data_IF_597298141524
#
_entry.id   IF_597298141524
#
_cell.length_a   1.000
_cell.length_b   1.000
_cell.length_c   1.000
_cell.angle_alpha   90.00
_cell.angle_beta   90.00
_cell.angle_gamma   90.00
#
_symmetry.space_group_name_H-M   'P 1'
#
loop_
_entity.id
_entity.type
_entity.pdbx_description
1 polymer ?
#
# COMPACT_ATOMS: atom_id res chain seq x y z
N UNK A 1 54.24 16.95 36.81
CA UNK A 1 53.82 15.43 35.80
C UNK A 1 53.09 14.87 36.31
N UNK A 2 51.64 15.01 35.30
CA UNK A 2 50.08 14.61 35.82
C UNK A 2 49.89 13.96 34.21
N UNK A 3 49.35 12.88 34.39
CA UNK A 3 49.09 11.72 33.46
C UNK A 3 47.49 12.30 32.58
N UNK A 4 47.23 12.75 31.63
CA UNK A 4 46.21 12.64 30.60
C UNK A 4 45.45 11.95 30.33
N UNK A 5 43.99 12.06 31.19
CA UNK A 5 43.40 10.53 30.88
C UNK A 5 42.66 11.30 29.74
N UNK A 6 43.10 11.26 28.26
CA UNK A 6 41.81 11.52 27.19
C UNK A 6 41.19 10.35 26.67
N UNK A 7 40.08 9.86 27.21
CA UNK A 7 39.32 8.83 26.59
C UNK A 7 37.83 9.07 25.68
N UNK A 8 38.56 8.73 24.50
CA UNK A 8 37.98 9.37 23.21
C UNK A 8 36.85 8.22 23.13
N UNK A 9 35.61 8.23 23.57
CA UNK A 9 34.37 7.17 23.43
C UNK A 9 33.97 6.88 22.19
N UNK A 10 34.42 6.42 21.47
CA UNK A 10 33.94 6.29 20.12
C UNK A 10 32.90 5.77 19.93
N UNK A 11 31.93 6.48 19.86
CA UNK A 11 30.57 6.27 19.61
C UNK A 11 30.12 5.72 18.10
N UNK A 12 30.86 4.47 18.13
CA UNK A 12 30.45 3.36 16.82
C UNK A 12 30.23 2.78 17.10
N UNK A 13 28.87 2.22 17.98
CA UNK A 13 28.25 0.97 18.01
C UNK A 13 27.01 0.60 17.86
N UNK A 14 26.46 0.61 16.61
CA UNK A 14 24.93 0.02 16.56
C UNK A 14 23.80 0.57 17.50
N UNK A 15 23.42 1.20 16.90
CA UNK A 15 21.80 1.65 16.97
C UNK A 15 20.95 -0.24 17.15
N UNK A 16 21.35 -0.83 18.10
CA UNK A 16 20.23 -2.17 17.80
C UNK A 16 19.11 -1.56 18.16
N UNK A 17 18.22 -1.15 17.65
CA UNK A 17 16.67 -0.32 17.46
C UNK A 17 15.95 -1.52 18.53
N UNK A 18 15.85 -1.34 19.52
CA UNK A 18 14.94 -2.32 20.55
C UNK A 18 13.90 -2.50 19.44
N UNK A 19 13.25 -3.65 18.78
CA UNK A 19 12.28 -4.10 18.07
C UNK A 19 11.03 -4.21 19.45
N UNK A 20 9.47 -3.42 18.57
CA UNK A 20 8.69 -3.31 19.83
C UNK A 20 7.72 -4.77 19.54
N UNK A 21 7.22 -5.28 20.58
CA UNK A 21 5.94 -6.49 20.35
C UNK A 21 5.26 -5.95 18.77
N UNK A 22 5.06 -5.47 18.41
CA UNK A 22 4.36 -4.84 17.41
C UNK A 22 5.21 -4.96 16.10
N UNK A 23 6.16 -4.79 16.30
CA UNK A 23 7.52 -5.15 15.36
C UNK A 23 7.76 -6.49 15.23
N UNK A 24 7.59 -7.13 15.85
CA UNK A 24 7.81 -8.77 15.91
C UNK A 24 6.50 -9.91 14.84
N UNK A 25 5.13 -8.86 15.35
CA UNK A 25 4.00 -9.07 14.88
C UNK A 25 4.02 -8.96 13.46
N UNK A 26 4.55 -7.69 13.23
CA UNK A 26 4.66 -7.31 11.89
C UNK A 26 5.50 -8.30 10.80
N UNK A 27 6.77 -8.61 11.49
CA UNK A 27 7.65 -9.20 11.00
C UNK A 27 6.83 -11.02 10.62
N UNK A 28 6.53 -11.39 11.63
CA UNK A 28 5.99 -12.36 11.71
C UNK A 28 4.92 -12.74 10.74
N UNK A 29 4.23 -11.77 10.68
CA UNK A 29 3.27 -11.72 9.43
C UNK A 29 3.57 -11.62 8.16
N UNK A 30 4.80 -10.94 7.60
CA UNK A 30 5.45 -10.89 6.70
C UNK A 30 6.19 -12.31 6.46
N UNK A 31 6.72 -12.86 7.21
CA UNK A 31 7.53 -14.22 7.21
C UNK A 31 6.43 -15.63 6.74
N UNK A 32 4.92 -15.34 7.17
CA UNK A 32 4.02 -16.32 7.24
C UNK A 32 3.20 -15.60 5.78
N UNK A 33 3.40 -14.63 5.21
CA UNK A 33 3.44 -14.48 3.55
C UNK A 33 3.77 -14.92 2.70
N UNK A 34 5.56 -15.00 3.20
CA UNK A 34 6.48 -15.23 2.23
C UNK A 34 6.88 -17.22 2.04
N UNK A 35 6.02 -17.80 3.42
CA UNK A 35 5.99 -19.10 3.47
C UNK A 35 4.97 -19.31 2.75
N UNK A 36 3.91 -19.11 2.70
CA UNK A 36 2.74 -19.20 1.77
C UNK A 36 2.90 -19.55 0.39
N UNK A 37 3.61 -18.59 -0.20
CA UNK A 37 3.93 -18.48 -1.12
C UNK A 37 5.19 -19.13 -1.94
N UNK A 38 6.04 -19.49 -0.66
CA UNK A 38 7.21 -20.72 -1.21
C UNK A 38 6.27 -21.86 -1.30
N UNK A 39 5.27 -21.99 -0.82
CA UNK A 39 4.46 -23.20 -0.30
C UNK A 39 3.74 -23.64 -1.64
N UNK A 40 3.03 -22.49 -1.94
CA UNK A 40 2.16 -22.74 -3.14
C UNK A 40 3.27 -22.87 -4.33
N UNK A 41 4.01 -22.22 -4.77
CA UNK A 41 5.31 -22.01 -5.52
C UNK A 41 5.69 -23.33 -5.62
N UNK A 42 5.90 -24.37 -4.96
CA UNK A 42 6.35 -26.36 -4.80
C UNK A 42 5.40 -26.76 -4.74
N UNK A 43 3.93 -26.58 -4.62
CA UNK A 43 2.89 -27.01 -4.97
C UNK A 43 2.40 -26.76 -6.25
N UNK A 44 2.70 -25.71 -7.12
CA UNK A 44 2.08 -25.70 -8.32
C UNK A 44 3.77 -26.53 -9.06
N UNK A 45 4.49 -26.07 -9.00
CA UNK A 45 6.01 -27.15 -9.84
C UNK A 45 5.69 -28.38 -9.03
N UNK A 46 5.05 -28.94 -8.42
CA UNK A 46 4.76 -30.86 -8.49
C UNK A 46 3.49 -31.08 -8.94
N UNK A 47 2.53 -29.97 -9.26
CA UNK A 47 1.48 -30.23 -9.48
C UNK A 47 1.53 -30.18 -10.75
N UNK A 48 2.81 -29.53 -11.82
CA UNK A 48 2.72 -29.22 -13.49
C UNK A 48 3.29 -30.92 -13.59
N UNK A 49 4.28 -31.37 -12.41
CA UNK A 49 5.24 -32.46 -12.89
C UNK A 49 4.32 -33.76 -12.79
N UNK A 50 3.18 -33.82 -12.32
CA UNK A 50 2.01 -35.13 -12.40
C UNK A 50 0.73 -34.89 -13.03
N UNK A 51 1.08 -33.36 -13.91
CA UNK A 51 -0.36 -33.32 -14.96
C UNK A 51 -1.36 -33.06 -14.06
N UNK A 52 -1.18 -32.98 -12.64
CA UNK A 52 -2.99 -32.37 -11.84
C UNK A 52 -2.93 -31.10 -11.50
N UNK A 53 -3.96 -29.94 -11.93
CA UNK A 53 -4.30 -28.73 -11.87
C UNK A 53 -4.96 -28.58 -10.22
N UNK A 54 -4.68 -27.34 -10.00
CA UNK A 54 -5.10 -27.33 -8.30
C UNK A 54 -6.90 -26.99 -8.39
N UNK A 55 -7.57 -27.80 -7.74
CA UNK A 55 -9.05 -27.27 -7.35
C UNK A 55 -9.19 -25.91 -6.96
N UNK A 56 -10.68 -25.33 -7.32
CA UNK A 56 -10.98 -24.58 -7.03
C UNK A 56 -11.11 -24.29 -5.62
N UNK A 57 -11.63 -24.93 -4.26
CA UNK A 57 -11.33 -25.07 -2.90
C UNK A 57 -10.12 -24.98 -2.62
N UNK A 58 -9.26 -26.00 -3.59
CA UNK A 58 -7.51 -25.88 -3.07
C UNK A 58 -6.85 -24.31 -3.32
N UNK A 59 -7.58 -23.32 -4.19
CA UNK A 59 -7.39 -21.99 -4.67
C UNK A 59 -7.59 -21.31 -3.38
N UNK A 60 -9.45 -21.69 -3.58
CA UNK A 60 -9.64 -20.51 -2.40
C UNK A 60 -8.89 -20.70 -0.63
N UNK A 61 -8.79 -21.69 -0.23
CA UNK A 61 -8.03 -22.21 0.81
C UNK A 61 -6.29 -20.93 1.11
N UNK A 62 -5.82 -20.84 -0.37
CA UNK A 62 -4.49 -19.97 -0.28
C UNK A 62 -4.78 -18.76 -0.17
N UNK A 63 -5.97 -18.23 -1.48
CA UNK A 63 -6.62 -16.24 -1.40
C UNK A 63 -6.73 -16.58 0.27
N UNK A 64 -7.75 -17.45 1.02
CA UNK A 64 -7.86 -16.91 2.04
C UNK A 64 -6.98 -16.65 3.50
N UNK A 65 -6.18 -17.28 3.23
CA UNK A 65 -5.13 -17.05 4.41
C UNK A 65 -4.61 -16.39 4.01
N UNK A 66 -4.22 -15.90 2.46
CA UNK A 66 -3.27 -14.67 2.26
C UNK A 66 -4.12 -13.92 2.11
N UNK A 67 -5.37 -13.23 2.58
CA UNK A 67 -6.36 -11.87 2.57
C UNK A 67 -6.41 -11.97 4.29
N UNK A 68 -6.24 -12.94 4.89
CA UNK A 68 -6.13 -12.48 6.33
C UNK A 68 -4.64 -12.23 6.55
N UNK A 69 -3.97 -12.66 6.10
CA UNK A 69 -2.31 -12.18 6.30
C UNK A 69 -2.21 -10.51 6.44
N UNK A 70 -2.68 -10.46 4.59
CA UNK A 70 -2.88 -8.31 4.29
C UNK A 70 -3.33 -8.07 5.10
N UNK A 71 -4.47 -8.21 5.61
CA UNK A 71 -5.80 -7.53 6.82
C UNK A 71 -4.74 -7.54 7.43
N UNK A 72 -4.45 -8.01 8.52
CA UNK A 72 -3.92 -8.34 9.58
C UNK A 72 -2.60 -7.39 10.01
N UNK A 73 -1.72 -7.15 8.41
CA UNK A 73 -0.44 -6.36 8.08
C UNK A 73 -1.24 -5.04 8.39
N UNK A 74 -1.93 -4.65 7.50
CA UNK A 74 -2.83 -3.63 7.19
C UNK A 74 -2.88 -2.99 8.31
N UNK A 75 -3.66 -3.75 9.07
CA UNK A 75 -4.01 -3.39 10.68
C UNK A 75 -2.86 -3.20 11.57
N UNK A 76 -2.17 -3.87 11.69
CA UNK A 76 -0.67 -3.52 12.82
C UNK A 76 0.49 -2.49 12.45
N UNK A 77 0.18 -1.97 10.92
CA UNK A 77 0.63 -0.67 10.42
C UNK A 77 0.27 0.36 10.68
N UNK A 78 -1.21 0.03 11.05
CA UNK A 78 -2.02 1.42 11.19
C UNK A 78 -1.65 1.68 12.90
N UNK A 79 -1.97 0.87 13.57
CA UNK A 79 -1.70 0.74 15.16
C UNK A 79 -0.13 1.17 14.93
N UNK A 80 0.78 0.55 14.62
CA UNK A 80 2.27 1.16 14.72
C UNK A 80 2.19 2.74 14.82
N UNK A 81 1.83 2.82 13.16
CA UNK A 81 1.68 4.67 13.05
C UNK A 81 0.85 5.40 14.16
N UNK A 82 -0.53 4.75 14.66
CA UNK A 82 -1.22 5.57 15.77
C UNK A 82 0.09 5.65 16.92
N UNK A 83 0.72 4.60 17.21
CA UNK A 83 1.51 4.48 18.55
C UNK A 83 2.82 6.15 18.22
N UNK A 84 2.93 5.52 17.10
CA UNK A 84 4.28 6.70 16.45
C UNK A 84 3.83 8.02 16.35
N UNK A 85 2.61 8.35 16.19
CA UNK A 85 2.52 9.41 16.40
C UNK A 85 1.79 10.55 18.09
N UNK A 86 1.36 9.13 18.58
CA UNK A 86 0.93 9.20 20.11
C UNK A 86 2.17 9.54 20.83
N UNK A 87 3.48 9.02 20.43
CA UNK A 87 4.37 9.02 21.14
C UNK A 87 5.02 10.09 20.81
N UNK A 88 5.55 10.72 19.48
CA UNK A 88 5.56 12.32 18.88
C UNK A 88 4.92 13.31 19.62
N UNK A 89 3.92 13.39 20.03
CA UNK A 89 2.83 14.19 20.33
C UNK A 89 3.22 14.01 22.07
N UNK A 90 3.23 13.13 22.71
CA UNK A 90 3.32 12.77 23.91
C UNK A 90 5.31 13.58 23.84
N UNK A 91 5.89 13.18 23.53
CA UNK A 91 6.94 13.60 23.96
C UNK A 91 7.31 15.31 23.35
N UNK A 92 6.43 15.83 22.21
CA UNK A 92 6.55 17.19 22.12
C UNK A 92 5.90 18.39 23.44
N UNK A 93 4.65 17.38 24.10
CA UNK A 93 4.40 18.14 25.10
C UNK A 93 5.18 18.34 26.85
N UNK A 94 5.85 17.46 26.47
CA UNK A 94 6.97 18.10 27.65
C UNK A 94 8.05 19.24 27.51
N UNK A 95 7.40 20.06 28.19
CA UNK A 95 8.54 21.18 28.67
C UNK A 95 9.74 21.21 28.82
N UNK A 96 10.35 20.25 29.64
CA UNK A 96 11.86 20.10 30.74
C UNK A 96 12.36 19.58 28.98
N UNK A 97 13.85 19.38 28.84
CA UNK A 97 14.51 19.71 28.09
C UNK A 97 15.27 17.88 28.40
N UNK A 98 15.77 18.28 29.67
CA UNK A 98 16.12 16.78 30.50
C UNK A 98 15.22 15.42 30.13
N UNK A 99 13.92 15.95 31.00
CA UNK A 99 13.05 15.02 31.07
C UNK A 99 12.63 14.82 29.59
N UNK A 100 12.72 15.25 29.01
CA UNK A 100 12.20 15.06 27.30
C UNK A 100 13.15 14.02 26.50
N UNK A 101 14.36 14.24 26.99
CA UNK A 101 15.81 13.62 26.83
C UNK A 101 15.71 12.24 26.86
N UNK A 102 15.40 12.27 28.56
CA UNK A 102 15.16 10.87 29.10
C UNK A 102 13.99 9.71 28.80
N UNK A 103 12.61 10.70 28.39
CA UNK A 103 11.99 10.10 28.06
C UNK A 103 11.52 9.25 26.27
N UNK A 104 12.98 9.80 25.69
CA UNK A 104 13.50 9.65 24.62
C UNK A 104 14.06 8.48 24.83
N UNK A 105 15.08 8.48 25.88
CA UNK A 105 16.15 7.24 26.11
C UNK A 105 15.58 6.45 27.19
N UNK A 106 14.94 6.21 27.50
CA UNK A 106 13.60 5.42 28.79
C UNK A 106 12.82 4.90 28.11
N UNK A 107 12.14 4.84 27.24
CA UNK A 107 11.26 4.67 26.67
C UNK A 107 9.95 5.14 27.33
N UNK A 108 9.49 6.27 26.62
CA UNK A 108 7.62 6.41 26.94
C UNK A 108 7.21 5.49 27.77
N UNK A 109 6.92 4.07 27.92
CA UNK A 109 6.51 3.27 29.01
C UNK A 109 6.39 3.88 30.09
N UNK A 110 7.21 4.41 31.08
CA UNK A 110 6.94 4.74 32.48
C UNK A 110 6.04 5.97 32.68
N UNK A 111 6.29 6.68 31.45
CA UNK A 111 5.05 8.27 31.21
C UNK A 111 3.60 7.33 31.02
N UNK A 112 3.40 6.62 30.22
CA UNK A 112 1.78 6.02 29.93
C UNK A 112 0.94 5.75 31.28
N UNK A 113 1.47 5.40 32.47
CA UNK A 113 0.53 5.21 32.96
C UNK A 113 0.04 6.24 34.24
N UNK A 114 0.11 8.02 33.25
CA UNK A 114 -0.01 9.66 33.68
C UNK A 114 -0.58 9.77 32.95
N UNK A 115 -0.45 9.38 31.51
CA UNK A 115 -1.57 10.22 30.25
C UNK A 115 -2.43 9.07 29.67
N UNK A 116 -3.78 9.47 29.68
CA UNK A 116 -5.23 8.97 28.99
C UNK A 116 -4.47 8.02 28.05
N UNK A 117 -3.38 7.32 27.84
CA UNK A 117 -2.62 7.04 26.62
C UNK A 117 -4.02 6.09 25.77
N UNK A 118 -4.47 5.44 26.22
CA UNK A 118 -5.80 4.83 25.90
C UNK A 118 -6.97 5.46 24.90
N UNK A 119 -7.14 6.74 25.73
CA UNK A 119 -8.31 7.20 24.79
C UNK A 119 -7.89 8.27 23.81
N UNK A 120 -6.03 8.25 23.80
CA UNK A 120 -5.75 9.23 22.90
C UNK A 120 -5.42 8.43 21.80
N UNK A 121 -4.84 7.25 22.20
CA UNK A 121 -4.61 6.07 20.73
C UNK A 121 -5.59 5.58 20.02
N UNK A 122 -7.03 5.74 21.00
CA UNK A 122 -8.02 5.24 20.25
C UNK A 122 -8.88 5.89 19.46
N UNK A 123 -8.42 7.19 20.05
CA UNK A 123 -9.39 8.72 18.86
C UNK A 123 -8.28 8.91 17.66
N UNK A 124 -7.17 8.52 18.16
CA UNK A 124 -6.19 8.66 16.97
C UNK A 124 -6.48 7.06 15.84
N UNK A 125 -6.54 6.35 16.37
CA UNK A 125 -6.91 4.92 15.47
C UNK A 125 -8.53 5.17 15.00
N UNK A 126 -9.19 5.60 15.29
CA UNK A 126 -10.43 6.12 14.30
C UNK A 126 -10.26 6.73 13.54
N UNK A 127 -9.50 8.06 14.03
CA UNK A 127 -9.35 9.26 12.55
C UNK A 127 -8.43 8.11 11.52
N UNK A 128 -7.61 7.43 12.10
CA UNK A 128 -7.13 7.08 10.73
C UNK A 128 -7.60 5.91 9.85
N UNK A 129 -8.76 5.29 10.29
CA UNK A 129 -9.60 4.74 10.17
C UNK A 129 -10.78 5.14 9.10
N UNK A 130 -10.70 6.56 9.57
CA UNK A 130 -11.88 7.35 9.25
C UNK A 130 -11.60 7.69 8.04
N UNK A 131 -10.06 8.01 7.77
CA UNK A 131 -9.41 8.90 6.71
C UNK A 131 -8.80 7.79 5.35
N UNK A 132 -8.92 6.99 5.74
CA UNK A 132 -8.65 5.70 5.24
C UNK A 132 -9.28 5.16 3.99
N UNK A 133 -8.66 4.52 2.56
CA UNK A 133 -9.16 4.57 1.24
C UNK A 133 -9.29 2.76 2.34
N UNK A 134 -10.61 1.87 1.38
CA UNK A 134 -10.88 0.89 1.43
C UNK A 134 -9.35 0.19 1.66
N UNK A 135 -9.46 -0.56 2.55
CA UNK A 135 -8.14 -1.89 2.49
C UNK A 135 -7.98 -2.92 0.92
N UNK A 136 -7.67 -2.52 0.09
CA UNK A 136 -7.33 -3.17 -1.18
C UNK A 136 -6.55 -4.12 -1.24
N UNK A 137 -6.52 -5.16 -1.79
CA UNK A 137 -5.42 -6.45 -1.47
C UNK A 137 -4.98 -6.76 -2.74
N UNK A 138 -5.41 -5.96 -3.97
CA UNK A 138 -4.68 -5.49 -5.01
C UNK A 138 -3.02 -4.76 -5.06
N UNK A 139 -3.07 -3.87 -3.93
CA UNK A 139 -2.03 -3.48 -3.65
C UNK A 139 -1.61 -3.80 -3.05
N UNK A 140 -1.40 -5.15 -2.49
CA UNK A 140 -0.54 -5.93 -1.58
C UNK A 140 0.29 -6.68 -2.73
N UNK A 141 1.60 -6.85 -2.58
CA UNK A 141 2.57 -7.43 -3.50
C UNK A 141 1.94 -8.81 -3.41
N UNK A 142 1.77 -9.58 -1.96
CA UNK A 142 2.03 -10.68 -2.20
C UNK A 142 0.93 -11.49 -2.82
N UNK A 143 0.05 -11.26 -2.29
CA UNK A 143 -1.93 -10.99 -3.30
C UNK A 143 -1.40 -11.33 -4.79
N UNK A 144 -0.61 -10.58 -5.25
CA UNK A 144 -0.68 -9.96 -6.65
C UNK A 144 0.16 -11.34 -7.36
N UNK A 145 1.32 -11.45 -6.26
CA UNK A 145 1.98 -12.32 -6.67
C UNK A 145 1.53 -13.89 -6.56
N UNK A 146 0.35 -14.32 -5.49
CA UNK A 146 -0.36 -15.27 -5.11
C UNK A 146 -1.25 -15.85 -6.46
N UNK A 147 -2.31 -14.72 -6.86
CA UNK A 147 -2.55 -14.71 -8.32
C UNK A 147 -2.00 -15.33 -9.25
N UNK A 148 -0.65 -14.72 -9.39
CA UNK A 148 0.44 -15.15 -11.09
C UNK A 148 0.94 -16.80 -10.74
N UNK A 149 0.88 -17.05 -9.51
CA UNK A 149 1.51 -18.17 -8.88
C UNK A 149 0.19 -19.29 -9.71
N UNK A 150 -0.85 -18.57 -9.12
CA UNK A 150 -1.98 -19.97 -9.95
C UNK A 150 -2.78 -19.50 -10.98
N UNK A 151 -2.21 -18.90 -12.08
CA UNK A 151 -2.36 -18.37 -12.95
C UNK A 151 -4.13 -18.03 -13.13
N UNK A 152 -4.71 -17.85 -11.90
CA UNK A 152 -5.97 -16.57 -12.28
C UNK A 152 -5.52 -15.22 -13.56
N UNK A 153 -6.08 -15.48 -14.03
CA UNK A 153 -6.31 -14.17 -14.96
C UNK A 153 -6.89 -13.09 -13.96
N UNK A 154 -6.94 -11.96 -14.57
CA UNK A 154 -8.14 -11.29 -13.64
C UNK A 154 -9.55 -11.45 -13.78
N UNK A 155 -10.05 -11.99 -15.13
CA UNK A 155 -11.25 -12.39 -15.62
C UNK A 155 -12.04 -13.43 -14.58
N UNK A 156 -11.11 -14.60 -14.07
CA UNK A 156 -11.88 -15.63 -12.74
C UNK A 156 -12.16 -14.93 -11.43
N UNK A 157 -11.46 -13.48 -11.08
CA UNK A 157 -11.12 -13.01 -9.70
C UNK A 157 -12.59 -12.70 -9.47
N UNK A 158 -13.77 -12.16 -10.70
CA UNK A 158 -14.68 -11.42 -10.63
C UNK A 158 -15.70 -12.11 -10.46
N UNK A 159 -15.38 -13.98 -9.75
CA UNK A 159 -16.75 -14.88 -9.95
C UNK A 159 -16.44 -14.91 -8.19
N UNK A 160 -15.60 -14.65 -7.53
CA UNK A 160 -15.28 -14.56 -5.93
C UNK A 160 -15.09 -13.51 -4.80
N UNK A 161 -15.33 -12.75 -5.98
CA UNK A 161 -15.36 -11.31 -4.18
C UNK A 161 -17.08 -11.21 -4.21
N UNK A 162 -17.73 -12.13 -3.64
CA UNK A 162 -18.79 -12.35 -2.83
C UNK A 162 -19.19 -12.64 -1.29
N UNK A 163 -18.24 -11.37 -0.58
CA UNK A 163 -18.60 -11.17 0.35
C UNK A 163 -18.34 -9.59 0.41
N UNK A 164 -19.94 -8.86 -0.39
CA UNK A 164 -20.32 -7.57 -0.16
C UNK A 164 -20.23 -7.30 -1.20
N UNK A 165 -21.87 -7.36 -1.68
CA UNK A 165 -22.46 -7.16 -3.14
C UNK A 165 -22.53 -6.25 -3.34
N UNK A 166 -21.85 -5.58 -4.74
CA UNK A 166 -22.63 -4.89 -5.66
C UNK A 166 -22.09 -5.28 -6.90
N UNK A 167 -22.83 -5.61 -8.06
CA UNK A 167 -22.18 -5.95 -9.11
C UNK A 167 -21.47 -5.32 -9.90
N UNK A 168 -20.20 -6.17 -10.48
CA UNK A 168 -18.95 -4.96 -11.08
C UNK A 168 -18.98 -5.01 -11.95
N UNK A 169 -19.80 -4.29 -13.07
CA UNK A 169 -19.75 -3.79 -14.12
C UNK A 169 -18.62 -2.89 -14.41
N UNK A 170 -17.74 -3.34 -15.65
CA UNK A 170 -16.42 -2.42 -16.01
C UNK A 170 -16.87 -0.70 -15.68
N UNK A 171 -16.13 -0.27 -15.02
CA UNK A 171 -16.54 1.06 -15.05
C UNK A 171 -15.24 1.89 -15.26
N UNK A 172 -15.65 2.52 -15.81
CA UNK A 172 -14.39 4.05 -16.59
C UNK A 172 -13.31 4.53 -15.92
N UNK A 173 -12.21 4.18 -15.60
CA UNK A 173 -11.00 5.17 -14.58
C UNK A 173 -11.04 6.16 -14.12
N UNK A 174 -11.31 7.19 -13.32
CA UNK A 174 -11.15 8.33 -13.22
C UNK A 174 -10.03 9.16 -13.35
N UNK A 175 -9.47 10.40 -14.10
CA UNK A 175 -8.31 10.88 -13.96
C UNK A 175 -7.85 11.74 -12.85
N UNK A 176 -6.65 11.26 -12.29
CA UNK A 176 -6.34 11.68 -11.06
C UNK A 176 -6.33 13.34 -10.57
N UNK A 177 -6.16 13.72 -11.91
CA UNK A 177 -6.00 15.26 -11.82
C UNK A 177 -7.46 16.43 -12.04
N UNK A 178 -8.03 15.73 -12.87
CA UNK A 178 -9.18 16.45 -13.33
C UNK A 178 -10.57 16.34 -12.73
N UNK A 179 -10.48 14.53 -12.02
CA UNK A 179 -11.36 13.71 -11.62
C UNK A 179 -13.21 13.19 -12.56
N UNK A 180 -12.80 13.31 -13.62
CA UNK A 180 -13.55 13.56 -14.84
C UNK A 180 -13.46 11.88 -15.17
N UNK A 181 -13.89 11.25 -16.00
CA UNK A 181 -13.55 9.74 -16.79
C UNK A 181 -12.84 9.70 -17.33
N UNK A 182 -11.66 8.82 -17.51
CA UNK A 182 -10.98 8.44 -18.60
C UNK A 182 -11.83 8.18 -20.09
N UNK A 183 -11.20 9.24 -21.17
CA UNK A 183 -11.91 8.62 -22.38
C UNK A 183 -10.49 7.85 -22.62
N UNK A 184 -9.27 8.87 -23.02
CA UNK A 184 -7.56 8.05 -23.70
C UNK A 184 -7.14 7.65 -22.95
N UNK A 185 -6.62 6.58 -22.25
CA UNK A 185 -5.68 6.23 -21.08
C UNK A 185 -4.21 6.37 -21.77
N UNK A 186 -3.49 7.30 -21.09
CA UNK A 186 -2.07 7.51 -20.78
C UNK A 186 -1.25 7.16 -19.73
N UNK A 187 -0.48 5.90 -19.89
CA UNK A 187 0.24 5.29 -18.57
C UNK A 187 1.56 5.73 -18.26
N UNK A 188 1.69 6.47 -17.15
CA UNK A 188 2.75 6.60 -16.78
C UNK A 188 4.33 5.92 -16.85
N UNK A 189 5.52 5.31 -17.35
CA UNK A 189 6.13 4.20 -17.74
C UNK A 189 6.32 3.98 -16.01
N UNK A 190 7.17 4.92 -15.41
CA UNK A 190 7.78 4.56 -14.22
C UNK A 190 6.73 4.30 -12.76
N UNK A 191 5.79 5.17 -12.73
CA UNK A 191 4.51 4.56 -11.79
C UNK A 191 3.29 3.76 -12.03
N UNK A 192 3.22 3.54 -13.20
CA UNK A 192 2.10 3.06 -14.10
C UNK A 192 0.66 3.73 -13.24
N UNK A 193 0.99 5.08 -12.93
CA UNK A 193 -0.71 5.29 -13.12
C UNK A 193 -0.51 6.40 -14.42
N UNK A 194 -2.55 6.00 -14.77
CA UNK A 194 -3.25 6.43 -15.74
C UNK A 194 -3.73 7.95 -15.40
N UNK A 195 -3.76 8.36 -16.76
CA UNK A 195 -4.59 9.67 -16.85
C UNK A 195 -5.11 9.87 -17.98
N UNK A 196 -6.04 10.76 -18.53
CA UNK A 196 -6.28 11.38 -19.38
C UNK A 196 -5.56 11.70 -20.50
N UNK A 197 -5.15 11.20 -21.24
CA UNK A 197 -4.46 12.59 -22.81
C UNK A 197 -4.92 13.22 -23.14
N UNK A 198 -5.77 14.01 -22.97
CA UNK A 198 -6.07 14.99 -23.90
C UNK A 198 -5.92 16.38 -22.01
N UNK A 199 -6.18 15.59 -21.19
CA UNK A 199 -6.23 16.83 -20.10
C UNK A 199 -4.37 16.51 -19.32
N UNK A 200 -3.93 15.88 -19.08
CA UNK A 200 -2.65 15.39 -19.23
C UNK A 200 -1.83 16.29 -19.94
N UNK A 201 -1.85 16.45 -21.37
CA UNK A 201 -1.10 17.28 -22.50
C UNK A 201 -1.38 18.65 -21.64
N UNK A 202 -2.97 18.74 -21.36
CA UNK A 202 -3.37 20.42 -21.46
C UNK A 202 -2.94 21.06 -20.33
N UNK A 203 -2.07 20.18 -18.68
CA UNK A 203 -1.20 20.54 -18.13
C UNK A 203 -0.15 21.13 -18.45
N UNK A 204 0.57 20.87 -18.99
CA UNK A 204 1.80 21.06 -20.26
C UNK A 204 1.69 21.77 -20.97
N UNK A 205 0.68 22.80 -21.53
CA UNK A 205 0.59 23.67 -22.57
C UNK A 205 1.05 24.78 -22.24
N UNK A 206 0.33 25.11 -21.14
CA UNK A 206 0.69 26.57 -20.01
C UNK A 206 2.04 26.44 -19.54
N UNK A 207 2.72 25.63 -19.97
CA UNK A 207 3.82 25.57 -19.30
C UNK A 207 5.87 24.99 -19.97
N UNK A 208 6.75 25.47 -19.24
CA UNK A 208 7.66 25.17 -20.38
C UNK A 208 7.93 23.85 -20.87
N UNK A 209 8.52 23.34 -21.89
CA UNK A 209 8.59 22.20 -22.54
C UNK A 209 9.40 21.18 -21.64
N UNK A 210 10.31 21.59 -20.52
CA UNK A 210 10.79 21.26 -19.61
C UNK A 210 10.40 20.99 -18.22
N UNK A 211 8.87 21.24 -18.23
CA UNK A 211 8.42 21.21 -17.26
C UNK A 211 7.89 20.04 -16.24
N UNK A 212 8.16 19.41 -14.97
CA UNK A 212 7.71 17.98 -14.50
C UNK A 212 7.03 18.62 -13.76
N UNK A 213 6.10 17.84 -13.48
CA UNK A 213 4.77 17.70 -12.47
C UNK A 213 4.97 16.71 -11.35
N UNK A 214 4.51 16.80 -10.84
CA UNK A 214 4.53 15.42 -9.44
C UNK A 214 3.14 14.87 -10.14
N UNK A 215 3.23 13.33 -9.73
CA UNK A 215 2.31 12.66 -10.06
C UNK A 215 1.21 12.87 -8.85
N UNK A 216 -0.35 12.71 -9.33
CA UNK A 216 -1.29 13.52 -8.36
C UNK A 216 -1.88 12.54 -7.41
N UNK A 217 -1.71 10.92 -7.71
CA UNK A 217 -1.96 9.75 -6.50
C UNK A 217 -1.03 9.85 -5.41
N UNK A 218 -1.68 10.03 -4.49
CA UNK A 218 -1.35 10.44 -3.16
C UNK A 218 -0.56 8.89 -2.47
N UNK A 219 0.52 9.21 -2.07
CA UNK A 219 1.44 8.08 -1.73
C UNK A 219 2.39 8.11 -2.96
N UNK A 220 2.43 8.07 -4.34
CA UNK A 220 3.18 7.97 -5.12
C UNK A 220 4.80 8.50 -4.87
N UNK A 221 5.51 7.52 -4.86
CA UNK A 221 7.28 8.17 -4.97
C UNK A 221 7.62 8.69 -6.19
N UNK A 222 7.05 8.81 -7.30
CA UNK A 222 7.65 9.17 -8.59
C UNK A 222 6.56 10.77 -8.70
N UNK A 223 7.73 12.10 -7.94
CA UNK A 223 7.76 12.91 -7.77
C UNK A 223 7.84 13.80 -9.12
N UNK A 224 8.58 13.20 -10.33
CA UNK A 224 8.93 14.06 -11.57
C UNK A 224 7.97 13.10 -12.35
N UNK A 225 7.09 14.02 -13.50
CA UNK A 225 6.03 13.30 -14.90
C UNK A 225 6.55 14.20 -15.68
N UNK A 226 6.96 14.01 -16.76
CA UNK A 226 6.70 14.87 -17.94
C UNK A 226 6.15 14.28 -19.20
N UNK A 227 5.83 14.60 -20.03
CA UNK A 227 5.24 14.44 -21.16
C UNK A 227 5.74 13.37 -21.66
N UNK A 228 7.36 13.34 -22.10
CA UNK A 228 8.01 11.51 -22.44
C UNK A 228 8.01 10.50 -21.68
N UNK A 229 7.65 10.49 -20.27
CA UNK A 229 7.39 9.85 -19.41
C UNK A 229 5.83 9.23 -19.26
N UNK A 230 5.13 9.38 -20.30
CA UNK A 230 3.76 8.85 -20.63
C UNK A 230 3.83 7.86 -22.36
N UNK A 231 2.94 6.87 -21.92
CA UNK A 231 2.88 6.17 -23.49
C UNK A 231 1.33 5.91 -22.98
N UNK A 232 0.68 5.71 -24.37
CA UNK A 232 -0.97 5.29 -24.65
C UNK A 232 -1.00 3.92 -23.90
N UNK A 233 -2.17 3.55 -23.01
CA UNK A 233 -2.61 2.41 -22.28
C UNK A 233 -3.50 1.40 -23.33
N UNK A 234 -3.08 1.21 -24.60
CA UNK A 234 -3.94 0.23 -25.58
C UNK A 234 -4.88 -0.46 -24.81
N UNK A 235 -4.73 -1.31 -23.90
CA UNK A 235 -5.36 -2.59 -23.74
C UNK A 235 -6.66 -1.75 -22.83
N UNK A 236 -6.22 -0.32 -21.86
CA UNK A 236 -7.28 0.13 -21.10
C UNK A 236 -8.17 1.15 -21.99
N UNK A 237 -7.53 1.63 -23.06
CA UNK A 237 -8.17 2.09 -24.56
C UNK A 237 -9.09 1.56 -24.51
N UNK A 238 -8.85 0.12 -25.66
CA UNK A 238 -9.79 -1.42 -25.99
C UNK A 238 -10.98 -1.61 -25.33
N UNK A 239 -10.97 -1.52 -24.15
CA UNK A 239 -11.76 -1.47 -22.56
C UNK A 239 -12.73 -0.68 -22.54
N UNK A 240 -12.21 0.46 -22.65
CA UNK A 240 -13.17 1.56 -22.34
C UNK A 240 -13.96 1.78 -23.83
N UNK A 241 -13.37 1.28 -24.90
CA UNK A 241 -14.33 1.47 -26.14
C UNK A 241 -15.16 0.73 -26.10
N UNK A 242 -14.63 -0.88 -25.72
CA UNK A 242 -15.52 -1.73 -25.72
C UNK A 242 -17.21 -1.49 -25.03
N UNK A 243 -16.80 -0.38 -23.75
CA UNK A 243 -17.76 -0.41 -22.46
C UNK A 243 -18.58 0.41 -23.07
N UNK A 244 -18.42 1.84 -23.58
CA UNK A 244 -19.04 3.04 -24.73
C UNK A 244 -19.84 1.70 -25.55
N UNK A 245 -19.34 0.84 -26.35
CA UNK A 245 -20.20 0.42 -27.40
C UNK A 245 -21.26 -0.36 -27.00
N UNK A 246 -20.51 -1.25 -26.09
CA UNK A 246 -22.00 -1.80 -25.23
C UNK A 246 -23.40 -1.01 -24.45
N UNK A 247 -23.06 0.12 -24.14
CA UNK A 247 -23.86 0.98 -23.19
C UNK A 247 -24.81 2.26 -24.69
N UNK A 248 -23.77 2.61 -25.28
CA UNK A 248 -24.35 2.78 -26.83
C UNK A 248 -26.01 2.17 -27.72
N UNK A 249 -25.80 0.93 -27.39
CA UNK A 249 -26.29 -0.02 -28.07
C UNK A 249 -27.49 -0.17 -27.62
N UNK A 250 -27.74 0.47 -26.38
CA UNK A 250 -28.92 0.27 -25.32
C UNK A 250 -29.92 1.73 -24.83
N UNK A 251 -29.87 2.69 -25.80
CA UNK A 251 -30.77 3.42 -26.19
C UNK A 251 -31.23 3.66 -27.28
N UNK A 252 -31.40 2.64 -27.94
CA UNK A 252 -32.72 2.39 -29.37
C UNK A 252 -33.73 1.46 -29.59
N UNK A 253 -34.16 1.75 -28.13
CA UNK A 253 -35.73 0.93 -28.38
C UNK A 253 -36.64 1.81 -27.05
#
# INVERSE_FOLDING_TARGET
>A
MSPRFSSQLNLSQTSDVIKTPHDQKIEDILRNKESLLKFTKLLKDNREKFGTAFTSSQKERLFDNMTIFCKREAEYNLEKKAIQSVKSEVVSSIEDSTIREQAIEMGIAKYIEQIPYQAIFCQYLENLKSNQTEFDLNNDQSYTTLTQILDMTTEDQDAKIDLMEESTQFQIPIDPFMKIPISIPVRNMKCKHVYDKEQFFKIFESRPRNSMIKCPVSGCVNKKVSIEDVEEDVELRSKIEKFKQENDSTEDC
#
